data_IF_117378146730
#
_entry.id   IF_117378146730
#
_cell.length_a   1.000
_cell.length_b   1.000
_cell.length_c   1.000
_cell.angle_alpha   90.00
_cell.angle_beta   90.00
_cell.angle_gamma   90.00
#
_symmetry.space_group_name_H-M   'P 1'
#
loop_
_entity.id
_entity.type
_entity.pdbx_description
1 polymer ?
#
# COMPACT_ATOMS: atom_id res chain seq x y z
N UNK A 1 3.27 -9.56 9.98
CA UNK A 1 3.31 -9.82 8.67
C UNK A 1 1.92 -9.98 8.10
N UNK A 2 1.63 -11.28 8.64
CA UNK A 2 0.23 -11.54 8.72
C UNK A 2 -1.19 -10.34 8.60
N UNK A 3 -1.00 -9.84 9.78
CA UNK A 3 -1.69 -8.49 9.64
C UNK A 3 -1.85 -7.71 9.27
N UNK A 4 -0.37 -7.40 8.78
CA UNK A 4 -0.40 -6.29 7.38
C UNK A 4 -0.57 -6.53 6.27
N UNK A 5 -0.51 -7.48 5.96
CA UNK A 5 -0.96 -7.73 5.07
C UNK A 5 -2.20 -8.13 4.33
N UNK A 6 -3.39 -8.65 5.54
CA UNK A 6 -4.87 -8.50 5.65
C UNK A 6 -5.30 -7.46 5.52
N UNK A 7 -4.52 -6.06 6.35
CA UNK A 7 -4.98 -5.22 6.37
C UNK A 7 -5.01 -4.14 5.06
N UNK A 8 -3.55 -5.11 4.20
CA UNK A 8 -3.67 -4.24 3.05
C UNK A 8 -4.27 -4.49 2.17
N UNK A 9 -4.98 -5.97 1.72
CA UNK A 9 -5.58 -6.45 1.06
C UNK A 9 -7.03 -5.83 1.33
N UNK A 10 -7.82 -5.84 2.94
CA UNK A 10 -8.94 -4.94 3.16
C UNK A 10 -9.10 -3.70 2.30
N UNK A 11 -8.18 -2.80 2.67
CA UNK A 11 -8.20 -1.33 1.99
C UNK A 11 -7.78 -1.58 0.69
N UNK A 12 -7.17 -2.26 0.07
CA UNK A 12 -7.39 -2.56 -1.15
C UNK A 12 -8.57 -2.56 -2.14
N UNK A 13 -8.80 -3.76 -1.31
CA UNK A 13 -10.66 -4.36 -1.66
C UNK A 13 -11.88 -3.40 -1.41
N UNK A 14 -11.96 -2.40 -0.53
CA UNK A 14 -12.55 -1.17 -0.10
C UNK A 14 -12.83 -0.35 -0.64
N UNK A 15 -11.33 -0.10 -1.24
CA UNK A 15 -11.45 1.59 -1.90
C UNK A 15 -10.60 1.32 -3.54
N UNK A 16 -12.08 1.66 -4.37
CA UNK A 16 -12.52 1.63 -5.79
C UNK A 16 -11.01 2.71 -6.63
N UNK A 17 -10.82 3.49 -5.56
CA UNK A 17 -9.42 4.62 -6.16
C UNK A 17 -8.45 3.60 -6.24
N UNK A 18 -7.82 2.72 -5.21
CA UNK A 18 -6.52 1.67 -4.90
C UNK A 18 -7.18 1.41 -6.09
N UNK A 19 -7.57 0.64 -6.51
CA UNK A 19 -7.70 -0.10 -7.72
C UNK A 19 -7.95 0.43 -9.13
N UNK A 20 -7.75 1.43 -9.30
CA UNK A 20 -7.80 2.24 -10.67
C UNK A 20 -7.04 2.00 -11.23
N UNK A 21 -7.22 1.99 -12.89
CA UNK A 21 -5.88 1.56 -14.08
C UNK A 21 -6.33 2.39 -14.99
N UNK A 22 -5.74 3.37 -15.71
CA UNK A 22 -6.13 4.54 -16.87
C UNK A 22 -5.64 3.58 -18.16
N UNK A 23 -6.13 3.60 -18.79
CA UNK A 23 -5.96 2.47 -19.86
C UNK A 23 -6.93 4.22 -21.36
N UNK A 24 -6.00 3.31 -22.55
CA UNK A 24 -6.59 4.61 -23.49
C UNK A 24 -7.26 3.09 -24.71
N UNK A 25 -8.60 3.69 -24.70
CA UNK A 25 -9.30 2.74 -25.85
C UNK A 25 -9.74 3.45 -26.94
N UNK A 26 -9.60 3.01 -28.23
CA UNK A 26 -9.94 3.99 -29.44
C UNK A 26 -9.18 5.56 -29.44
N UNK A 27 -8.06 5.42 -28.15
CA UNK A 27 -7.80 7.05 -28.10
C UNK A 27 -8.01 7.58 -27.11
N UNK A 28 -9.59 7.20 -26.12
CA UNK A 28 -10.39 7.95 -25.12
C UNK A 28 -9.51 7.30 -24.15
N UNK A 29 -9.53 8.20 -22.98
CA UNK A 29 -8.94 7.85 -21.65
C UNK A 29 -10.33 6.94 -20.88
N UNK A 30 -9.96 6.47 -20.27
CA UNK A 30 -10.81 5.27 -19.38
C UNK A 30 -10.19 4.69 -18.09
N UNK A 31 -11.24 4.34 -17.25
CA UNK A 31 -10.35 4.21 -15.97
C UNK A 31 -11.35 2.42 -15.92
N UNK A 32 -10.42 1.31 -15.29
CA UNK A 32 -10.89 0.61 -15.37
C UNK A 32 -10.14 -0.25 -13.45
N UNK A 33 -11.43 -1.05 -12.99
CA UNK A 33 -10.73 -1.61 -11.57
C UNK A 33 -10.24 -2.86 -11.44
N UNK A 34 -9.26 -2.99 -11.23
CA UNK A 34 -8.41 -4.10 -10.58
C UNK A 34 -9.73 -4.88 -9.91
N UNK A 35 -9.83 -6.55 -9.71
CA UNK A 35 -10.42 -7.02 -9.13
C UNK A 35 -10.45 -7.19 -7.47
N UNK A 36 -11.25 -7.00 -6.68
CA UNK A 36 -10.67 -6.70 -4.97
C UNK A 36 -10.28 -7.65 -4.69
N UNK A 37 -9.90 -8.99 -4.97
CA UNK A 37 -9.28 -9.86 -4.65
C UNK A 37 -8.01 -10.11 -5.44
N UNK A 38 -7.38 -9.70 -5.86
CA UNK A 38 -6.07 -9.41 -6.60
C UNK A 38 -5.40 -8.94 -5.37
N UNK A 39 -5.58 -8.33 -4.51
CA UNK A 39 -4.90 -8.02 -3.34
C UNK A 39 -3.32 -7.12 -3.31
N UNK A 40 -2.44 -6.37 -2.39
CA UNK A 40 -2.15 -5.67 -2.33
C UNK A 40 -0.33 -6.13 -1.36
N UNK A 41 0.40 -6.45 -2.64
CA UNK A 41 1.83 -7.10 -2.13
C UNK A 41 2.30 -6.19 -1.02
N UNK A 42 2.63 -6.94 -0.54
CA UNK A 42 3.96 -6.39 0.72
C UNK A 42 5.62 -6.90 0.28
N UNK A 43 6.02 -6.23 -0.03
CA UNK A 43 7.32 -6.29 -0.27
C UNK A 43 8.12 -6.62 1.17
N UNK A 44 9.22 -6.83 1.51
CA UNK A 44 9.40 -7.74 2.90
C UNK A 44 11.55 -7.21 2.55
N UNK A 45 11.89 -6.93 3.27
CA UNK A 45 13.02 -6.57 3.99
C UNK A 45 13.66 -6.58 4.62
N UNK A 46 14.82 -7.44 5.16
CA UNK A 46 15.85 -7.58 6.16
C UNK A 46 16.63 -6.82 6.43
N UNK A 47 17.02 -5.97 7.58
CA UNK A 47 18.45 -5.09 7.41
C UNK A 47 18.96 -5.31 8.69
N UNK A 48 18.69 -6.50 9.39
CA UNK A 48 18.77 -6.73 10.92
C UNK A 48 20.40 -7.42 10.77
N UNK A 49 21.43 -7.00 11.37
CA UNK A 49 22.95 -6.87 11.28
C UNK A 49 23.72 -6.77 9.50
N UNK A 50 22.99 -6.27 8.74
CA UNK A 50 23.71 -5.40 7.61
C UNK A 50 24.30 -4.42 7.91
N UNK A 51 25.58 -4.37 7.54
CA UNK A 51 26.27 -3.01 7.57
C UNK A 51 25.91 -1.86 6.74
N UNK A 52 26.37 -0.80 7.62
CA UNK A 52 25.23 0.62 6.60
C UNK A 52 23.98 0.01 6.79
N UNK A 53 23.29 -0.22 7.41
CA UNK A 53 21.98 -0.63 7.15
C UNK A 53 20.81 1.04 7.09
N UNK A 54 21.06 1.95 7.45
CA UNK A 54 21.36 3.14 7.40
C UNK A 54 21.46 4.11 6.21
N UNK A 55 21.81 3.40 5.36
CA UNK A 55 22.24 4.04 4.27
C UNK A 55 22.12 3.20 3.22
N UNK A 56 21.26 2.10 2.93
CA UNK A 56 21.01 0.96 2.48
C UNK A 56 19.10 0.98 2.54
N UNK A 57 18.85 1.85 3.68
CA UNK A 57 17.39 2.14 4.30
C UNK A 57 16.89 3.34 3.28
N UNK A 58 18.20 4.29 3.28
CA UNK A 58 17.92 5.69 2.60
C UNK A 58 17.51 5.23 1.02
N UNK A 59 18.50 4.27 0.61
CA UNK A 59 18.49 3.72 -0.88
C UNK A 59 17.16 3.43 -1.28
N UNK A 60 17.15 1.94 -0.89
CA UNK A 60 15.69 1.48 -1.04
C UNK A 60 14.21 2.65 -0.65
N UNK A 61 14.45 3.27 0.36
CA UNK A 61 13.33 4.46 0.24
C UNK A 61 13.19 5.29 -0.99
N UNK A 62 14.28 6.01 -1.50
CA UNK A 62 14.40 6.44 -2.63
C UNK A 62 14.17 5.47 -3.49
N UNK A 63 14.67 5.12 -3.71
CA UNK A 63 14.37 3.40 -5.12
C UNK A 63 12.40 3.42 -5.11
N UNK A 64 12.14 3.26 -4.01
CA UNK A 64 10.46 3.10 -3.96
C UNK A 64 10.09 4.36 -4.28
N UNK A 65 10.27 5.28 -3.58
CA UNK A 65 9.57 6.65 -3.89
C UNK A 65 9.59 7.50 -5.54
N UNK A 66 10.99 6.75 -6.51
CA UNK A 66 11.03 7.19 -7.60
C UNK A 66 10.98 6.47 -8.48
N UNK A 67 10.72 4.61 -7.80
CA UNK A 67 9.79 3.87 -9.00
C UNK A 67 8.54 4.07 -10.02
N UNK A 68 9.05 4.14 -11.17
CA UNK A 68 7.28 4.65 -11.62
C UNK A 68 6.31 3.44 -12.00
N UNK A 69 4.93 4.03 -11.64
CA UNK A 69 4.16 3.24 -11.76
C UNK A 69 3.53 3.19 -13.31
N UNK A 70 2.86 1.80 -13.41
CA UNK A 70 2.41 1.15 -15.28
C UNK A 70 1.20 1.54 -14.62
N UNK A 71 0.60 2.85 -15.52
CA UNK A 71 -0.85 3.33 -15.33
C UNK A 71 -1.97 2.35 -15.68
N UNK A 72 -1.48 1.43 -17.03
CA UNK A 72 -2.40 0.35 -17.58
C UNK A 72 -2.59 -0.64 -16.69
N UNK A 73 -1.77 -1.20 -16.17
CA UNK A 73 -1.69 -2.35 -15.14
C UNK A 73 -1.60 -2.10 -14.16
N UNK A 74 -1.50 -1.28 -13.02
CA UNK A 74 -1.33 -1.29 -11.74
C UNK A 74 -0.85 -1.89 -11.09
N UNK A 75 -1.22 -2.63 -9.59
CA UNK A 75 -1.69 -1.15 -8.99
C UNK A 75 -0.84 -0.12 -8.73
N UNK A 76 -1.30 1.22 -7.92
CA UNK A 76 -0.87 2.58 -8.22
C UNK A 76 -0.83 2.98 -6.90
N UNK A 77 -0.53 1.56 -5.97
CA UNK A 77 -0.02 1.81 -4.61
C UNK A 77 0.64 0.72 -4.78
N UNK A 78 2.10 0.94 -3.59
CA UNK A 78 2.76 -0.32 -3.37
C UNK A 78 3.47 -0.44 -1.94
N UNK A 79 3.53 -0.80 -1.27
CA UNK A 79 3.66 -1.16 0.18
C UNK A 79 5.40 -1.97 0.48
N UNK A 80 5.62 -1.65 1.49
CA UNK A 80 7.14 -2.22 2.15
C UNK A 80 7.33 -2.31 2.96
N UNK A 81 7.51 -3.94 3.77
CA UNK A 81 8.17 -3.72 5.48
C UNK A 81 9.35 -3.77 5.46
N UNK A 82 10.44 -3.01 5.92
CA UNK A 82 11.64 -2.91 5.98
C UNK A 82 11.75 -2.96 7.86
N UNK A 83 12.60 -4.84 7.98
CA UNK A 83 13.14 -4.68 9.34
C UNK A 83 14.27 -4.54 9.67
N UNK A 84 14.43 -3.46 10.75
CA UNK A 84 15.78 -2.95 10.95
C UNK A 84 16.58 -3.25 12.34
N UNK A 85 15.67 -3.41 13.33
CA UNK A 85 16.22 -4.58 14.31
C UNK A 85 14.96 -5.36 14.88
N UNK A 86 15.40 -6.34 15.97
CA UNK A 86 13.60 -7.32 15.97
C UNK A 86 12.72 -6.75 16.08
N UNK A 87 12.50 -5.29 16.75
CA UNK A 87 11.28 -4.64 17.07
C UNK A 87 11.25 -3.22 16.51
N UNK A 88 12.06 -3.02 15.63
CA UNK A 88 11.92 -1.82 14.89
C UNK A 88 12.18 -1.99 13.37
N UNK A 89 10.73 -1.55 12.98
CA UNK A 89 10.52 -1.72 11.33
C UNK A 89 10.28 -0.38 10.78
N UNK A 90 10.23 -0.11 9.83
CA UNK A 90 10.20 0.84 8.84
C UNK A 90 9.38 0.47 7.36
N UNK A 91 7.79 1.23 7.41
CA UNK A 91 6.69 0.77 6.87
C UNK A 91 6.91 1.80 5.35
N UNK A 92 6.80 1.62 4.45
CA UNK A 92 6.97 2.68 3.42
C UNK A 92 5.39 2.22 2.70
N UNK A 93 4.64 3.00 2.31
CA UNK A 93 3.34 3.30 1.39
C UNK A 93 3.05 4.10 0.43
N UNK A 94 3.79 3.87 -0.70
CA UNK A 94 3.60 4.93 -1.90
C UNK A 94 2.60 4.89 -2.76
N UNK A 95 1.72 5.88 -3.43
CA UNK A 95 0.44 6.10 -4.06
C UNK A 95 1.43 7.35 -4.80
N UNK A 96 0.78 6.66 -6.06
CA UNK A 96 0.32 7.32 -7.25
C UNK A 96 -0.73 8.87 -7.24
N UNK A 97 -0.19 9.88 -7.29
CA UNK A 97 -1.24 11.27 -6.87
C UNK A 97 -2.44 11.22 -7.83
N UNK A 98 -2.50 10.00 -8.71
CA UNK A 98 -3.67 10.34 -9.53
C UNK A 98 -5.33 9.72 -8.72
N UNK A 99 -4.55 8.07 -7.92
CA UNK A 99 -5.67 8.10 -7.33
C UNK A 99 -5.79 8.60 -5.60
N UNK A 100 -5.11 9.62 -5.41
CA UNK A 100 -4.49 10.35 -3.89
C UNK A 100 -4.45 11.28 -3.69
N UNK A 101 -5.13 12.26 -2.78
CA UNK A 101 -4.85 13.37 -2.61
C UNK A 101 -4.23 13.54 -1.01
N UNK A 102 -3.47 14.61 -0.62
CA UNK A 102 -2.92 14.53 0.91
C UNK A 102 -4.18 14.29 1.82
N UNK A 103 -5.90 14.62 1.94
CA UNK A 103 -6.55 13.97 2.06
C UNK A 103 -6.76 12.65 2.60
N UNK A 104 -7.45 12.22 1.34
CA UNK A 104 -7.38 10.71 1.35
C UNK A 104 -6.18 9.76 1.71
N UNK A 105 -4.64 9.91 1.58
CA UNK A 105 -3.84 9.48 2.10
C UNK A 105 -3.99 9.70 3.40
N UNK A 106 -4.35 10.56 4.02
CA UNK A 106 -4.42 10.24 5.81
C UNK A 106 -5.51 9.80 6.29
N UNK A 107 -7.07 9.35 5.23
CA UNK A 107 -7.87 8.79 5.79
C UNK A 107 -7.40 7.30 5.36
N UNK A 108 -6.82 6.70 4.39
CA UNK A 108 -6.19 5.56 4.27
C UNK A 108 -5.06 5.16 5.03
N UNK A 109 -4.21 5.90 5.58
CA UNK A 109 -3.45 5.51 7.04
C UNK A 109 -3.84 5.53 8.11
N UNK A 110 -5.02 5.95 8.54
CA UNK A 110 -5.76 5.74 9.66
C UNK A 110 -6.69 4.58 9.46
N UNK A 111 -7.02 4.35 8.54
CA UNK A 111 -8.16 2.93 8.09
C UNK A 111 -6.92 1.77 8.28
N UNK A 112 -6.11 1.73 7.58
CA UNK A 112 -4.62 0.81 7.23
C UNK A 112 -4.65 0.56 8.75
N UNK A 113 -4.11 1.68 10.10
CA UNK A 113 -3.55 1.51 11.52
C UNK A 113 -5.12 0.84 12.22
N UNK A 114 -6.07 1.16 11.62
CA UNK A 114 -7.26 0.72 12.98
C UNK A 114 -7.49 -1.19 12.62
N UNK A 115 -7.63 -1.35 10.60
CA UNK A 115 -7.79 -3.00 10.38
C UNK A 115 -5.89 -3.39 10.93
N UNK A 116 -5.21 -3.27 10.92
CA UNK A 116 -4.11 -3.64 11.35
C UNK A 116 -3.80 -3.81 12.85
N UNK A 117 -4.41 -3.35 13.81
CA UNK A 117 -4.83 -3.55 14.91
C UNK A 117 -6.08 -4.42 15.49
N UNK A 118 -7.03 -4.25 14.54
CA UNK A 118 -7.85 -5.27 14.76
C UNK A 118 -7.72 -6.52 14.16
N UNK A 119 -6.74 -6.89 13.26
CA UNK A 119 -6.30 -7.87 13.10
C UNK A 119 -4.99 -8.69 13.56
N UNK A 120 -4.24 -7.87 14.05
CA UNK A 120 -3.32 -8.21 15.35
C UNK A 120 -3.93 -8.87 16.37
N UNK A 121 -5.15 -8.49 17.06
CA UNK A 121 -5.83 -9.06 18.11
C UNK A 121 -6.98 -9.58 17.74
N UNK A 122 -6.87 -10.11 16.56
CA UNK A 122 -7.72 -11.36 16.08
C UNK A 122 -8.96 -11.57 15.66
N UNK A 123 -9.36 -9.84 15.68
CA UNK A 123 -10.43 -9.26 15.33
C UNK A 123 -10.75 -9.65 13.95
N UNK A 124 -12.36 -9.15 13.60
CA UNK A 124 -12.43 -8.65 12.20
C UNK A 124 -12.20 -7.37 11.83
N UNK A 125 -12.71 -7.04 10.48
CA UNK A 125 -12.75 -5.45 9.59
C UNK A 125 -13.77 -5.08 10.36
N UNK A 126 -13.40 -3.49 11.66
CA UNK A 126 -14.04 -2.84 12.68
C UNK A 126 -14.50 -1.53 11.69
N UNK A 127 -14.23 -1.26 10.57
CA UNK A 127 -14.52 -0.27 9.80
C UNK A 127 -16.09 0.05 9.16
N UNK A 128 -16.95 1.04 9.62
CA UNK A 128 -18.07 1.53 9.00
C UNK A 128 -17.92 0.67 7.13
N UNK A 129 -19.20 0.69 6.69
CA UNK A 129 -19.70 0.83 5.49
C UNK A 129 -19.04 2.13 4.76
N UNK A 130 -18.11 2.06 3.71
CA UNK A 130 -17.92 3.54 3.35
C UNK A 130 -19.23 4.51 2.99
N UNK A 131 -18.93 5.67 2.92
CA UNK A 131 -20.16 6.54 2.65
C UNK A 131 -20.25 6.89 1.16
N UNK A 132 -21.56 6.65 0.91
CA UNK A 132 -21.75 7.04 -0.68
C UNK A 132 -22.10 9.00 -1.05
#
# INVERSE_FOLDING_TARGET
>A
IMAWQKALDTLFARHEALRSVFVSIDGQPQVRLLAPNSGLLLSQYDLRGIPDADVVLERLSVEEAHASFDLESGPLIRAALIQLTDSEYQFLLTLHHIISDGWSANVLIQELNTLYTAFIDGQSDPLPPLAI
#
